data_IF_224779850953
#
_entry.id   IF_224779850953
#
_cell.length_a   1.000
_cell.length_b   1.000
_cell.length_c   1.000
_cell.angle_alpha   90.00
_cell.angle_beta   90.00
_cell.angle_gamma   90.00
#
_symmetry.space_group_name_H-M   'P 1'
#
loop_
_entity.id
_entity.type
_entity.pdbx_description
1 polymer ?
#
# COMPACT_ATOMS: atom_id res chain seq x y z
N UNK A 1 -52.17 -38.53 16.91
CA UNK A 1 -51.87 -38.06 17.64
C UNK A 1 -50.12 -37.90 17.65
N UNK A 2 -49.43 -36.97 17.25
CA UNK A 2 -47.95 -36.67 16.85
C UNK A 2 -47.42 -36.40 18.44
N UNK A 3 -45.89 -37.09 18.96
CA UNK A 3 -45.87 -36.82 20.11
C UNK A 3 -44.91 -36.00 20.41
N UNK A 4 -45.34 -35.28 21.70
CA UNK A 4 -45.05 -34.07 21.57
C UNK A 4 -43.32 -33.80 21.82
N UNK A 5 -43.05 -35.42 22.75
CA UNK A 5 -41.42 -35.53 22.38
C UNK A 5 -40.63 -35.48 21.31
N UNK A 6 -41.14 -36.06 20.30
CA UNK A 6 -40.11 -35.78 19.07
C UNK A 6 -40.11 -33.98 18.58
N UNK A 7 -41.10 -33.44 18.57
CA UNK A 7 -41.13 -32.11 18.65
C UNK A 7 -39.68 -31.34 19.11
N UNK A 8 -40.23 -31.43 20.85
CA UNK A 8 -38.82 -30.93 21.19
C UNK A 8 -37.64 -31.18 21.00
N UNK A 9 -37.52 -32.95 20.52
CA UNK A 9 -36.31 -33.15 20.15
C UNK A 9 -35.42 -32.71 18.55
N UNK A 10 -36.42 -32.32 17.99
CA UNK A 10 -36.00 -31.84 16.70
C UNK A 10 -35.75 -30.12 17.06
N UNK A 11 -36.49 -29.50 17.91
CA UNK A 11 -36.11 -28.15 18.81
C UNK A 11 -34.52 -27.97 19.34
N UNK A 12 -34.39 -28.74 19.66
CA UNK A 12 -32.94 -28.64 20.78
C UNK A 12 -32.08 -29.14 19.39
N UNK A 13 -32.04 -29.91 18.53
CA UNK A 13 -30.89 -30.39 17.15
C UNK A 13 -30.71 -29.09 16.47
N UNK A 14 -31.96 -28.03 16.49
CA UNK A 14 -31.71 -27.12 15.16
C UNK A 14 -31.03 -25.99 16.23
N UNK A 15 -31.07 -25.72 17.75
CA UNK A 15 -30.03 -25.14 18.84
C UNK A 15 -28.71 -25.10 17.92
N UNK A 16 -28.49 -26.52 18.24
CA UNK A 16 -26.91 -26.70 18.01
C UNK A 16 -26.24 -26.74 16.72
N UNK A 17 -26.85 -26.50 15.53
CA UNK A 17 -26.47 -25.78 14.51
C UNK A 17 -25.99 -24.01 14.02
N UNK A 18 -26.29 -23.47 15.38
CA UNK A 18 -25.88 -22.37 14.97
C UNK A 18 -24.75 -21.54 16.03
N UNK A 19 -24.49 -22.43 16.58
CA UNK A 19 -22.83 -22.23 17.17
C UNK A 19 -21.15 -22.64 16.21
N UNK A 20 -21.34 -21.98 15.19
CA UNK A 20 -19.74 -21.98 14.09
C UNK A 20 -19.41 -20.85 15.59
N UNK A 21 -18.32 -21.75 16.31
CA UNK A 21 -17.33 -20.62 16.79
C UNK A 21 -16.56 -19.89 15.82
N UNK A 22 -16.79 -18.42 15.70
CA UNK A 22 -15.74 -18.09 14.83
C UNK A 22 -14.28 -17.60 15.62
N UNK A 23 -13.46 -19.13 15.49
CA UNK A 23 -12.14 -19.02 16.15
C UNK A 23 -11.17 -18.51 14.81
N UNK A 24 -10.90 -16.98 15.01
CA UNK A 24 -10.04 -16.23 14.55
C UNK A 24 -8.72 -17.06 15.24
N UNK A 25 -7.76 -17.40 14.06
CA UNK A 25 -6.81 -17.67 14.43
C UNK A 25 -5.52 -17.08 13.81
N UNK A 26 -4.28 -15.69 14.92
CA UNK A 26 -3.66 -15.14 14.07
C UNK A 26 -2.79 -15.62 14.01
N UNK A 27 -1.70 -15.50 13.01
CA UNK A 27 -0.36 -16.72 12.48
C UNK A 27 0.41 -14.91 12.77
N UNK A 28 1.47 -15.33 13.83
CA UNK A 28 2.15 -14.07 13.70
C UNK A 28 3.88 -14.74 12.55
N UNK A 29 4.19 -13.50 11.93
CA UNK A 29 5.48 -13.96 11.09
C UNK A 29 6.47 -12.88 11.10
N UNK A 30 8.02 -13.04 11.56
CA UNK A 30 9.17 -12.86 11.87
C UNK A 30 10.27 -12.95 10.69
N UNK A 31 11.44 -12.14 11.26
CA UNK A 31 12.51 -12.54 10.60
C UNK A 31 12.92 -14.24 10.70
N UNK A 32 12.19 -15.28 12.00
CA UNK A 32 12.58 -16.36 11.88
C UNK A 32 11.97 -17.30 11.18
N UNK A 33 10.96 -16.57 9.88
CA UNK A 33 10.01 -17.32 8.84
C UNK A 33 10.20 -16.48 7.56
N UNK A 34 11.71 -15.78 7.53
CA UNK A 34 12.16 -15.34 6.68
C UNK A 34 11.68 -14.02 6.34
N UNK A 35 11.23 -13.12 6.79
CA UNK A 35 11.26 -11.45 6.44
C UNK A 35 12.55 -10.80 6.86
N UNK A 36 13.02 -10.12 5.94
CA UNK A 36 13.84 -9.26 5.75
C UNK A 36 13.95 -8.34 7.43
N UNK A 37 13.30 -7.79 8.37
CA UNK A 37 12.76 -6.99 9.11
C UNK A 37 11.52 -7.62 9.79
N UNK A 38 11.52 -7.02 11.10
CA UNK A 38 10.23 -7.07 11.80
C UNK A 38 9.79 -5.96 11.67
N UNK A 39 10.32 -4.87 11.45
CA UNK A 39 9.81 -3.42 11.44
C UNK A 39 9.17 -3.51 9.88
N UNK A 40 7.63 -4.18 9.99
CA UNK A 40 6.89 -3.88 8.63
C UNK A 40 6.36 -2.31 8.77
N UNK A 41 6.29 -1.91 7.22
CA UNK A 41 5.57 -0.57 6.97
C UNK A 41 4.25 -0.25 6.09
N UNK A 42 4.63 -1.44 5.18
CA UNK A 42 3.50 -1.72 4.23
C UNK A 42 3.14 -3.36 4.23
N UNK A 43 1.74 -3.28 3.46
CA UNK A 43 1.38 -4.92 3.23
C UNK A 43 0.60 -5.12 2.03
N UNK A 44 0.03 -5.42 0.83
CA UNK A 44 -0.24 -5.32 -0.06
C UNK A 44 -0.27 -7.03 -0.78
N UNK A 45 -1.97 -7.07 -1.21
CA UNK A 45 -2.05 -8.44 -2.11
C UNK A 45 -1.37 -7.98 -3.51
N UNK A 46 -0.99 -8.65 -4.15
CA UNK A 46 -1.03 -8.36 -5.59
C UNK A 46 -2.43 -9.15 -6.52
N UNK A 47 -2.28 -9.06 -8.01
CA UNK A 47 -3.18 -9.51 -8.90
C UNK A 47 -2.98 -11.35 -8.99
N UNK A 48 -1.91 -11.50 -8.45
CA UNK A 48 -1.83 -13.37 -8.14
C UNK A 48 -2.26 -13.81 -7.10
N UNK A 49 -2.79 -12.87 -5.82
CA UNK A 49 -2.68 -13.28 -4.29
C UNK A 49 -1.67 -13.43 -4.02
N UNK A 50 -0.46 -13.14 -4.15
CA UNK A 50 1.09 -12.69 -3.38
C UNK A 50 0.44 -11.90 -2.82
N UNK A 51 1.46 -11.76 -1.29
CA UNK A 51 1.11 -10.76 -0.79
C UNK A 51 2.48 -10.21 -0.49
N UNK A 52 2.76 -9.12 -0.67
CA UNK A 52 4.13 -7.90 -0.85
C UNK A 52 4.20 -7.35 0.56
N UNK A 53 5.60 -7.34 1.24
CA UNK A 53 5.21 -7.17 2.86
C UNK A 53 6.65 -5.84 2.42
N UNK A 54 6.43 -5.02 2.70
CA UNK A 54 7.54 -3.99 3.21
C UNK A 54 7.98 -3.41 4.20
N UNK A 55 9.28 -4.04 4.58
CA UNK A 55 9.68 -3.90 5.94
C UNK A 55 10.92 -2.55 5.83
N UNK A 56 11.53 -2.24 7.08
CA UNK A 56 12.61 -1.25 7.12
C UNK A 56 13.92 -1.80 6.51
N UNK A 57 13.93 -3.26 5.97
CA UNK A 57 15.18 -3.46 5.87
C UNK A 57 14.92 -4.55 3.82
N UNK A 58 13.79 -4.07 4.07
CA UNK A 58 13.68 -4.78 2.36
C UNK A 58 12.19 -5.16 1.61
N UNK A 59 11.76 -5.55 0.79
CA UNK A 59 11.00 -6.29 0.42
C UNK A 59 10.66 -7.61 0.38
N UNK A 60 10.11 -7.75 0.79
CA UNK A 60 9.53 -9.66 0.88
C UNK A 60 7.65 -9.81 0.10
N UNK A 61 8.02 -11.25 -0.60
CA UNK A 61 6.98 -11.93 -0.81
C UNK A 61 6.67 -13.28 -0.18
N UNK A 62 5.30 -13.38 -0.09
CA UNK A 62 4.50 -14.69 1.18
C UNK A 62 3.62 -15.09 -0.25
N UNK A 63 3.98 -16.56 -0.71
CA UNK A 63 3.27 -17.04 -1.66
C UNK A 63 1.63 -18.15 -0.52
N UNK A 64 1.92 -18.45 0.35
CA UNK A 64 0.71 -18.88 1.00
C UNK A 64 1.91 -19.63 1.92
N UNK A 65 3.12 -20.36 1.48
CA UNK A 65 4.04 -21.35 1.94
C UNK A 65 5.22 -20.85 2.79
N UNK A 66 5.48 -19.72 1.93
CA UNK A 66 7.47 -19.45 2.28
C UNK A 66 6.98 -18.11 1.84
N UNK A 67 7.98 -17.33 2.67
CA UNK A 67 8.50 -15.80 2.47
C UNK A 67 9.47 -15.54 2.04
N UNK A 68 10.03 -14.98 0.70
CA UNK A 68 11.24 -14.43 -0.18
C UNK A 68 11.21 -13.32 -0.47
N UNK A 69 12.41 -12.96 0.60
CA UNK A 69 13.01 -11.41 -0.06
C UNK A 69 13.95 -11.12 -0.92
N UNK A 70 13.51 -10.51 -1.33
CA UNK A 70 13.70 -9.23 -2.89
C UNK A 70 14.88 -8.16 -3.05
N UNK A 71 15.55 -8.18 -3.18
CA UNK A 71 16.76 -7.07 -3.82
C UNK A 71 16.21 -5.97 -4.76
N UNK A 72 15.38 -4.67 -4.39
CA UNK A 72 14.83 -3.87 -4.93
C UNK A 72 16.04 -3.28 -5.98
N UNK A 73 17.04 -3.24 -5.61
CA UNK A 73 18.51 -2.62 -5.81
C UNK A 73 19.59 -3.06 -5.86
N UNK A 74 20.31 -3.61 -6.69
CA UNK A 74 21.33 -4.58 -6.54
C UNK A 74 22.77 -3.60 -6.05
N UNK A 75 23.06 -2.19 -5.64
CA UNK A 75 24.17 -1.80 -4.49
C UNK A 75 23.54 -1.19 -3.69
N UNK A 76 22.06 -1.26 -3.02
CA UNK A 76 21.64 -0.99 -1.94
C UNK A 76 20.79 -2.09 -0.66
N UNK A 77 21.82 -2.83 -0.22
CA UNK A 77 20.94 -4.26 0.37
C UNK A 77 19.96 -3.21 1.70
N UNK A 78 19.13 -3.73 1.68
CA UNK A 78 18.12 -3.61 3.09
C UNK A 78 17.84 -1.76 2.84
N UNK A 79 16.67 -1.94 1.49
CA UNK A 79 15.94 -0.65 1.24
C UNK A 79 14.62 -0.54 2.32
N UNK A 80 14.93 0.65 2.84
CA UNK A 80 13.54 0.94 3.19
C UNK A 80 12.55 1.07 2.46
N UNK A 81 10.87 0.09 2.94
CA UNK A 81 10.10 0.29 1.98
C UNK A 81 9.05 0.68 3.00
N UNK A 82 8.78 1.94 2.56
CA UNK A 82 7.39 3.16 3.28
C UNK A 82 6.18 2.71 2.65
N UNK A 83 6.15 2.58 1.46
CA UNK A 83 4.71 2.32 1.07
C UNK A 83 4.16 0.97 -0.65
N UNK A 84 3.81 0.54 -0.64
CA UNK A 84 3.24 -0.40 -1.45
C UNK A 84 2.00 0.19 -2.61
N UNK A 85 1.99 -0.19 -3.77
CA UNK A 85 0.48 -0.28 -4.40
C UNK A 85 0.84 -0.96 -5.58
N UNK A 86 -0.03 -2.02 -5.76
CA UNK A 86 -0.52 -2.97 -6.69
C UNK A 86 -1.09 -1.77 -7.91
N UNK A 87 -0.55 -1.98 -9.19
CA UNK A 87 -1.81 -1.82 -10.74
C UNK A 87 -1.74 -3.19 -11.46
N UNK A 88 -2.91 -3.40 -12.34
CA UNK A 88 -2.64 -4.46 -13.32
C UNK A 88 -1.06 -4.77 -13.87
N UNK A 89 -0.67 -4.01 -14.45
CA UNK A 89 0.98 -4.39 -14.78
C UNK A 89 2.35 -4.28 -13.95
N UNK A 90 2.12 -3.21 -12.89
CA UNK A 90 3.55 -3.03 -11.91
C UNK A 90 2.64 -3.34 -10.42
N UNK A 91 3.76 -3.10 -9.37
CA UNK A 91 3.92 -2.39 -8.05
C UNK A 91 4.97 -1.08 -8.17
N UNK A 92 4.03 -0.63 -7.75
CA UNK A 92 4.76 0.97 -6.79
C UNK A 92 5.35 0.34 -5.88
N UNK A 93 6.56 0.67 -5.51
CA UNK A 93 7.70 0.78 -4.40
C UNK A 93 7.97 1.65 -3.99
N UNK A 94 7.35 2.55 -2.87
CA UNK A 94 7.67 3.82 -2.22
C UNK A 94 8.78 3.11 -1.22
N UNK A 95 10.06 4.09 -1.17
CA UNK A 95 11.20 3.73 -0.59
C UNK A 95 11.23 5.27 0.30
N UNK A 96 12.81 5.53 1.06
CA UNK A 96 13.35 6.56 1.47
C UNK A 96 13.61 7.14 0.36
N UNK A 97 14.27 7.13 -0.41
CA UNK A 97 14.67 7.57 -1.07
C UNK A 97 14.09 7.30 -2.65
N UNK A 98 12.57 7.85 -2.80
CA UNK A 98 11.70 7.77 -3.76
C UNK A 98 11.47 6.22 -4.50
N UNK A 99 11.23 6.10 -5.77
CA UNK A 99 9.93 4.85 -6.24
C UNK A 99 10.94 4.00 -6.95
N UNK A 100 10.46 2.78 -6.56
CA UNK A 100 10.55 1.62 -7.82
C UNK A 100 9.80 1.08 -8.40
N UNK A 101 9.79 0.80 -8.84
CA UNK A 101 8.66 -0.05 -10.38
C UNK A 101 9.22 -1.55 -10.32
N UNK A 102 8.26 -2.60 -9.71
CA UNK A 102 8.73 -3.91 -10.02
C UNK A 102 7.20 -4.37 -11.43
N UNK A 103 8.18 -4.71 -12.27
CA UNK A 103 7.05 -5.06 -13.69
C UNK A 103 7.02 -6.41 -13.73
N UNK A 104 5.22 -6.89 -13.93
CA UNK A 104 5.20 -8.25 -13.67
C UNK A 104 5.39 -9.02 -14.83
N UNK A 105 5.42 -8.76 -16.12
CA UNK A 105 5.80 -8.48 -17.34
C UNK A 105 7.41 -9.32 -17.22
N UNK A 106 8.37 -8.67 -16.83
CA UNK A 106 9.80 -8.84 -16.91
C UNK A 106 10.52 -9.33 -15.84
N UNK A 107 9.66 -9.24 -14.34
CA UNK A 107 9.80 -9.96 -12.90
C UNK A 107 11.54 -8.93 -12.70
N UNK A 108 11.40 -7.67 -13.42
CA UNK A 108 12.59 -6.45 -12.80
C UNK A 108 12.38 -5.23 -12.19
N UNK A 109 13.24 -4.97 -11.59
CA UNK A 109 12.85 -3.92 -11.19
C UNK A 109 13.57 -2.60 -11.38
N UNK A 110 13.02 -1.32 -11.60
CA UNK A 110 13.15 -0.18 -12.23
C UNK A 110 13.04 1.29 -11.23
N UNK A 111 14.04 2.21 -11.25
CA UNK A 111 13.77 3.36 -10.42
C UNK A 111 12.88 4.40 -11.70
N UNK A 112 11.81 4.75 -10.86
CA UNK A 112 11.41 5.69 -10.82
C UNK A 112 11.86 6.99 -11.33
N UNK A 113 12.76 7.32 -12.35
CA UNK A 113 13.28 8.31 -12.61
C UNK A 113 12.70 9.54 -13.40
N UNK A 114 11.55 9.82 -13.59
CA UNK A 114 11.09 10.88 -14.08
C UNK A 114 10.56 12.20 -13.35
N UNK A 115 11.38 13.13 -13.62
CA UNK A 115 11.28 14.59 -13.38
C UNK A 115 9.75 15.75 -13.60
N UNK A 116 9.55 16.60 -12.93
CA UNK A 116 8.37 17.56 -12.81
C UNK A 116 8.97 18.97 -14.25
N UNK A 117 8.39 19.38 -15.07
CA UNK A 117 8.30 20.60 -15.17
C UNK A 117 9.69 21.45 -15.31
N UNK A 118 9.46 21.21 -13.71
CA UNK A 118 10.45 22.10 -13.23
C UNK A 118 11.95 21.32 -12.28
N UNK A 119 11.79 20.83 -13.17
CA UNK A 119 13.17 19.40 -12.82
C UNK A 119 13.61 19.13 -11.71
N UNK A 120 12.05 18.37 -10.48
CA UNK A 120 11.70 18.36 -9.67
C UNK A 120 11.71 16.50 -9.78
N UNK A 121 12.52 16.03 -9.10
CA UNK A 121 12.35 14.06 -8.78
C UNK A 121 12.06 13.78 -7.45
N UNK A 122 11.33 12.93 -7.09
CA UNK A 122 10.87 12.49 -6.18
C UNK A 122 12.10 12.00 -5.08
N UNK A 123 12.72 12.49 -5.21
CA UNK A 123 13.85 11.76 -3.28
C UNK A 123 13.84 11.61 -2.06
N UNK A 124 12.14 11.86 -1.55
CA UNK A 124 12.38 11.60 -0.33
C UNK A 124 11.30 10.23 0.00
N UNK A 125 10.75 10.03 1.10
CA UNK A 125 9.98 8.90 1.48
C UNK A 125 8.87 9.46 0.77
N UNK A 126 8.14 8.06 0.60
CA UNK A 126 7.09 7.84 -0.30
C UNK A 126 6.02 7.31 0.68
N UNK A 127 5.12 8.30 1.35
CA UNK A 127 4.48 7.77 2.61
C UNK A 127 3.26 7.07 2.30
N UNK A 128 2.79 7.87 0.81
CA UNK A 128 1.58 6.65 0.86
C UNK A 128 1.20 6.74 -1.30
N UNK A 129 0.74 6.13 -1.87
CA UNK A 129 0.78 5.97 -3.05
C UNK A 129 -0.64 5.49 -3.50
N UNK A 130 -1.51 6.41 -4.14
CA UNK A 130 -2.92 6.09 -4.36
C UNK A 130 -2.75 5.92 -5.71
N UNK A 131 -3.89 5.23 -6.60
CA UNK A 131 -4.66 5.48 -8.05
C UNK A 131 -5.94 6.11 -8.21
N UNK A 132 -5.85 7.50 -8.22
CA UNK A 132 -7.33 8.12 -8.68
C UNK A 132 -8.24 7.20 -9.93
N UNK A 133 -9.54 7.85 -10.26
CA UNK A 133 -10.74 6.60 -11.12
C UNK A 133 -9.98 7.35 -12.25
N UNK A 134 -9.22 8.25 -12.47
CA UNK A 134 -8.69 8.83 -13.99
C UNK A 134 -7.61 7.91 -14.48
N UNK A 135 -7.05 7.18 -13.41
CA UNK A 135 -5.91 6.41 -13.78
C UNK A 135 -4.41 7.27 -13.06
N UNK A 136 -4.68 8.36 -12.59
CA UNK A 136 -3.40 8.34 -12.42
C UNK A 136 -2.59 8.14 -11.01
N UNK A 137 -1.49 8.21 -10.58
CA UNK A 137 -1.06 7.91 -9.70
C UNK A 137 -0.86 8.83 -8.14
N UNK A 138 -0.98 9.23 -7.73
CA UNK A 138 -0.57 10.10 -6.83
C UNK A 138 0.11 9.44 -5.48
N UNK A 139 1.60 10.54 -5.25
CA UNK A 139 2.41 10.45 -4.47
C UNK A 139 2.39 11.20 -2.75
N UNK A 140 2.09 10.75 -1.86
CA UNK A 140 2.57 11.07 -0.57
C UNK A 140 3.78 11.15 -0.10
N UNK A 141 4.80 12.32 -0.10
CA UNK A 141 6.15 12.31 0.35
C UNK A 141 6.30 12.98 1.41
N UNK A 142 7.26 12.84 2.31
CA UNK A 142 7.91 13.15 3.38
C UNK A 142 8.83 14.55 2.66
N UNK A 143 8.61 15.59 3.11
CA UNK A 143 9.15 16.92 2.64
C UNK A 143 9.38 17.24 1.33
N UNK A 144 8.39 16.77 0.03
CA UNK A 144 8.68 17.14 -1.28
C UNK A 144 6.85 17.86 -1.45
N UNK A 145 5.95 17.75 -0.58
CA UNK A 145 4.44 17.92 -0.85
C UNK A 145 4.18 16.10 -1.68
N UNK A 146 3.01 16.70 -2.58
CA UNK A 146 2.10 15.61 -2.69
C UNK A 146 2.47 15.40 -4.87
N UNK A 147 2.96 14.23 -5.24
CA UNK A 147 2.91 14.52 -6.69
C UNK A 147 1.74 13.23 -7.16
N UNK A 148 1.11 14.01 -8.49
CA UNK A 148 0.69 13.33 -9.71
C UNK A 148 1.42 12.68 -10.70
N UNK A 149 1.17 11.40 -10.49
CA UNK A 149 1.80 10.93 -12.32
C UNK A 149 0.82 10.76 -13.14
N UNK A 150 0.42 11.22 -14.39
CA UNK A 150 -0.84 10.83 -15.41
C UNK A 150 0.17 9.64 -16.21
N UNK A 151 -0.03 8.42 -15.75
CA UNK A 151 0.47 6.92 -16.61
C UNK A 151 0.25 7.50 -18.10
N UNK A 152 -0.67 8.15 -18.92
CA UNK A 152 -1.21 7.95 -20.19
C UNK A 152 -0.13 9.04 -20.83
N UNK A 153 0.01 9.92 -20.37
CA UNK A 153 0.80 11.57 -21.05
C UNK A 153 2.33 10.99 -20.66
N UNK A 154 2.84 10.06 -19.45
CA UNK A 154 3.73 10.40 -18.97
C UNK A 154 4.76 11.25 -18.25
N UNK A 155 3.81 11.99 -17.60
CA UNK A 155 4.11 13.54 -17.37
C UNK A 155 3.13 13.58 -15.59
N UNK A 156 4.43 13.87 -14.65
CA UNK A 156 4.56 14.21 -13.26
C UNK A 156 4.53 16.10 -12.86
N UNK A 157 3.95 15.95 -12.24
CA UNK A 157 3.20 17.47 -11.26
C UNK A 157 3.10 17.25 -10.21
N UNK A 158 4.13 18.22 -9.52
CA UNK A 158 4.04 18.29 -7.77
C UNK A 158 2.88 19.31 -7.54
N UNK A 159 2.66 19.13 -6.11
CA UNK A 159 1.54 20.20 -5.50
C UNK A 159 2.39 20.68 -4.22
N UNK A 160 3.21 21.71 -4.02
CA UNK A 160 3.26 21.74 -2.68
C UNK A 160 2.49 22.33 -2.11
N UNK A 161 2.63 21.89 -0.66
CA UNK A 161 1.96 23.07 0.61
C UNK A 161 2.17 24.13 1.11
N UNK A 162 2.03 25.02 1.40
CA UNK A 162 2.25 26.34 1.94
C UNK A 162 2.84 26.32 3.13
N UNK A 163 2.76 24.96 3.84
CA UNK A 163 4.05 24.93 4.98
C UNK A 163 5.26 24.47 4.70
N UNK A 164 6.28 24.89 5.40
CA UNK A 164 8.06 24.90 5.28
C UNK A 164 8.37 23.30 4.99
N UNK A 165 7.19 22.49 5.32
CA UNK A 165 7.66 21.07 5.61
C UNK A 165 7.02 19.78 4.31
N UNK A 166 6.49 20.54 3.84
CA UNK A 166 5.44 19.61 2.65
C UNK A 166 5.09 18.16 2.94
N UNK A 167 5.12 17.91 4.47
CA UNK A 167 5.26 16.86 5.04
C UNK A 167 3.54 16.05 4.73
N UNK A 168 3.31 14.83 3.76
CA UNK A 168 2.24 14.35 3.20
C UNK A 168 2.03 12.94 3.71
N UNK A 169 1.41 13.00 4.87
CA UNK A 169 1.18 11.79 5.52
C UNK A 169 0.17 10.94 4.78
N UNK A 170 -0.53 11.21 3.96
CA UNK A 170 -1.43 10.41 3.48
C UNK A 170 -2.21 11.01 2.57
N UNK A 171 -2.73 10.10 1.73
CA UNK A 171 -3.48 10.86 0.38
C UNK A 171 -5.01 9.59 0.48
N UNK A 172 -6.69 10.60 -0.23
CA UNK A 172 -7.28 9.52 -0.16
C UNK A 172 -8.24 10.15 -1.45
N UNK A 173 -8.90 9.37 -2.42
CA UNK A 173 -9.62 9.72 -3.43
C UNK A 173 -11.40 9.59 -2.65
N UNK A 174 -11.60 10.45 -2.75
CA UNK A 174 -13.03 10.20 -2.52
C UNK A 174 -14.05 9.68 -3.26
N UNK A 175 -15.28 9.26 -3.36
CA UNK A 175 -16.54 8.94 -4.57
C UNK A 175 -16.63 9.78 -5.35
N UNK A 176 -16.39 11.01 -5.79
CA UNK A 176 -16.47 11.97 -6.43
C UNK A 176 -15.12 12.01 -7.24
N UNK A 177 -14.50 11.41 -7.08
CA UNK A 177 -12.69 11.34 -7.39
C UNK A 177 -11.71 12.54 -6.81
N UNK A 178 -12.26 13.45 -5.36
CA UNK A 178 -11.56 15.01 -4.79
C UNK A 178 -10.30 14.31 -4.43
N UNK A 179 -9.06 14.19 -4.44
CA UNK A 179 -8.37 14.21 -3.83
C UNK A 179 -8.56 14.81 -2.59
N UNK A 180 -8.19 14.35 -1.37
CA UNK A 180 -7.94 14.61 0.04
C UNK A 180 -6.38 14.45 0.29
N UNK A 181 -5.83 15.13 1.00
CA UNK A 181 -4.44 15.38 1.69
C UNK A 181 -4.38 15.11 2.73
N UNK A 182 -3.88 14.40 4.01
CA UNK A 182 -3.91 14.79 5.65
C UNK A 182 -1.93 15.19 5.64
N UNK A 183 -1.90 16.26 6.27
CA UNK A 183 -0.30 16.72 6.76
C UNK A 183 -0.65 16.65 8.40
N UNK A 184 0.75 16.32 8.89
CA UNK A 184 1.14 16.11 10.27
C UNK A 184 2.29 16.76 11.04
N UNK A 185 2.48 17.56 10.28
CA UNK A 185 3.71 18.62 10.56
C UNK A 185 3.06 20.41 9.70
N UNK A 186 3.97 20.99 10.82
CA UNK A 186 3.54 22.72 10.00
C UNK A 186 2.42 23.16 9.90
N UNK A 187 1.68 23.36 9.19
CA UNK A 187 -0.12 23.55 8.98
C UNK A 187 -0.71 22.18 8.95
N UNK A 188 -1.06 21.35 9.95
CA UNK A 188 -1.86 20.14 10.49
C UNK A 188 -2.76 19.93 10.13
N UNK A 189 -3.01 19.48 8.95
CA UNK A 189 -4.58 19.15 8.87
C UNK A 189 -5.24 18.48 7.73
N UNK A 190 -6.42 18.59 7.22
CA UNK A 190 -6.86 18.03 6.03
C UNK A 190 -7.36 18.83 4.98
N UNK A 191 -6.12 18.59 3.49
CA UNK A 191 -6.23 19.46 2.25
C UNK A 191 -7.57 18.83 1.61
N UNK A 192 -8.52 19.83 0.58
CA UNK A 192 -8.70 19.19 -0.61
C UNK A 192 -8.13 19.59 -1.59
N UNK A 193 -7.85 19.04 -2.28
CA UNK A 193 -7.02 19.39 -3.76
C UNK A 193 -8.55 20.00 -4.95
N UNK A 194 -8.63 21.57 -4.94
CA UNK A 194 -9.12 21.84 -5.79
C UNK A 194 -8.77 21.55 -7.71
N UNK A 195 -9.76 21.04 -8.24
CA UNK A 195 -9.48 20.85 -9.98
C UNK A 195 -9.81 22.22 -10.39
N UNK A 196 -8.60 22.49 -10.51
CA UNK A 196 -8.31 24.15 -11.65
C UNK A 196 -9.42 23.53 -12.81
#
# INVERSE_FOLDING_TARGET
MKSPVLSILFLLISVTLLAVPNDFRFRHFSVEDGLSSNSVRAIMQDKYGFLWIGTEEGLNRYDGIMIKSYSICPQAAGKYISSLYGTKKNIWIGTDEGIYIYAYATETFTYFDLTTPNNVRITSIVNHILQDKDGNLWFSTNGQGLFRYNLSKNYLEQYEFTSAFGIVASTMADSDNQIWALTNQGESGVYKLNKA
#
